data_IF_039604060285
#
_entry.id   IF_039604060285
#
_cell.length_a   1.000
_cell.length_b   1.000
_cell.length_c   1.000
_cell.angle_alpha   90.00
_cell.angle_beta   90.00
_cell.angle_gamma   90.00
#
_symmetry.space_group_name_H-M   'P 1'
#
loop_
_entity.id
_entity.type
_entity.pdbx_description
1 polymer ?
#
# COMPACT_ATOMS: atom_id res chain seq x y z
N UNK A 1 -12.19 17.59 -7.24
CA UNK A 1 -11.56 18.34 -8.80
C UNK A 1 -11.08 20.07 -8.43
N UNK A 2 -12.11 20.88 -8.33
CA UNK A 2 -12.39 22.01 -8.29
C UNK A 2 -11.46 22.52 -7.03
N UNK A 3 -11.75 22.31 -5.84
CA UNK A 3 -10.98 22.90 -4.75
C UNK A 3 -9.48 23.46 -5.39
N UNK A 4 -9.23 21.42 -5.94
CA UNK A 4 -7.47 21.32 -5.42
C UNK A 4 -6.68 22.31 -7.04
N UNK A 5 -7.93 22.61 -8.19
CA UNK A 5 -7.27 23.63 -9.14
C UNK A 5 -6.61 24.28 -9.10
N UNK A 6 -5.33 24.40 -9.81
CA UNK A 6 -4.38 25.84 -9.87
C UNK A 6 -3.35 25.41 -8.51
N UNK A 7 -3.97 25.14 -7.82
CA UNK A 7 -3.28 24.99 -6.37
C UNK A 7 -1.57 24.51 -7.04
N UNK A 8 -0.89 24.77 -5.29
CA UNK A 8 0.33 24.74 -5.13
C UNK A 8 0.59 23.83 -3.99
N UNK A 9 1.25 22.68 -4.25
CA UNK A 9 1.54 21.60 -3.48
C UNK A 9 2.16 21.33 -2.70
N UNK A 10 2.83 21.91 -1.84
CA UNK A 10 4.07 21.37 -1.13
C UNK A 10 4.45 20.50 -0.90
N UNK A 11 5.61 19.56 -0.76
CA UNK A 11 5.72 18.38 -0.69
C UNK A 11 7.04 18.12 0.29
N UNK A 12 7.39 17.67 1.43
CA UNK A 12 8.38 17.63 1.80
C UNK A 12 8.75 16.11 1.99
N UNK A 13 9.98 15.64 1.93
CA UNK A 13 9.92 14.06 2.06
C UNK A 13 11.07 14.19 2.82
N UNK A 14 11.55 13.26 3.58
CA UNK A 14 12.46 12.56 4.38
C UNK A 14 13.25 11.36 4.64
N UNK A 15 14.11 10.88 4.47
CA UNK A 15 15.01 10.02 4.62
C UNK A 15 15.96 10.12 5.96
N UNK A 16 16.39 9.36 7.15
CA UNK A 16 17.00 8.83 7.92
C UNK A 16 18.72 9.08 7.52
N UNK A 17 19.90 9.57 7.42
CA UNK A 17 21.04 8.41 7.31
C UNK A 17 21.85 10.37 6.95
N UNK A 18 21.83 11.32 6.06
CA UNK A 18 19.89 11.76 5.85
C UNK A 18 19.91 12.19 4.41
N UNK A 19 19.15 12.33 3.57
CA UNK A 19 18.52 12.66 2.85
C UNK A 19 17.22 13.14 2.72
N UNK A 20 16.88 14.53 2.56
CA UNK A 20 15.67 15.31 2.14
C UNK A 20 15.46 16.08 1.36
N UNK A 21 14.24 16.23 0.53
CA UNK A 21 13.74 17.38 -0.24
C UNK A 21 12.62 17.73 -0.03
N UNK A 22 12.39 19.13 -0.49
CA UNK A 22 11.22 20.22 -0.26
C UNK A 22 10.76 20.39 -2.01
N UNK A 23 10.04 19.98 -2.46
CA UNK A 23 9.42 20.46 -3.93
C UNK A 23 7.97 20.31 -3.65
N UNK A 24 7.28 21.13 -4.97
CA UNK A 24 6.08 21.49 -5.13
C UNK A 24 5.55 20.79 -6.18
N UNK A 25 4.25 20.51 -6.73
CA UNK A 25 3.33 20.10 -7.51
C UNK A 25 2.68 21.06 -7.98
N UNK A 26 2.18 21.41 -9.20
CA UNK A 26 1.36 22.71 -9.61
C UNK A 26 0.25 21.81 -10.24
N UNK A 27 -1.20 21.74 -9.63
CA UNK A 27 -2.30 21.48 -9.90
C UNK A 27 -2.71 21.78 -10.81
N UNK A 28 -2.94 20.81 -12.13
CA UNK A 28 -3.69 21.20 -13.66
C UNK A 28 -4.91 22.43 -13.08
N UNK A 29 -5.23 23.20 -13.90
CA UNK A 29 -6.43 24.15 -13.56
C UNK A 29 -7.86 23.20 -14.55
N UNK A 30 -7.85 22.40 -15.55
CA UNK A 30 -8.62 21.89 -15.68
C UNK A 30 -9.24 21.11 -14.95
N UNK A 31 -10.46 21.10 -14.22
CA UNK A 31 -11.23 20.45 -13.25
C UNK A 31 -12.47 19.80 -13.85
N UNK A 32 -12.77 20.06 -15.14
CA UNK A 32 -13.57 19.73 -15.63
C UNK A 32 -14.23 18.32 -15.90
N UNK A 33 -15.67 17.71 -15.81
CA UNK A 33 -15.79 16.27 -15.88
C UNK A 33 -15.28 15.60 -16.54
N UNK A 34 -14.41 14.52 -16.22
CA UNK A 34 -13.47 13.70 -16.98
C UNK A 34 -12.06 13.91 -17.60
N UNK A 35 -11.71 15.05 -16.92
CA UNK A 35 -10.92 15.94 -16.86
C UNK A 35 -9.69 14.57 -15.79
N UNK A 36 -8.67 14.84 -16.20
CA UNK A 36 -7.55 13.73 -15.99
C UNK A 36 -7.11 14.24 -14.54
N UNK A 37 -7.42 15.36 -14.16
CA UNK A 37 -7.69 15.98 -11.89
C UNK A 37 -9.32 15.05 -12.60
N UNK A 38 -10.33 15.31 -12.64
CA UNK A 38 -11.25 14.72 -12.02
C UNK A 38 -11.06 13.22 -11.60
N UNK A 39 -10.62 12.42 -12.71
CA UNK A 39 -10.51 11.45 -12.63
C UNK A 39 -9.40 10.73 -11.39
N UNK A 40 -8.42 12.24 -11.21
CA UNK A 40 -7.64 11.20 -10.58
C UNK A 40 -8.05 11.20 -8.71
N UNK A 41 -9.21 12.54 -9.12
CA UNK A 41 -10.14 13.00 -7.42
C UNK A 41 -10.82 11.52 -6.92
N UNK A 42 -11.11 11.18 -7.88
CA UNK A 42 -12.77 10.06 -7.95
C UNK A 42 -12.07 8.79 -7.97
N UNK A 43 -10.85 8.58 -8.32
CA UNK A 43 -9.98 7.37 -7.82
C UNK A 43 -9.72 7.10 -7.19
N UNK A 44 -9.91 8.50 -5.94
CA UNK A 44 -9.77 8.25 -4.52
C UNK A 44 -10.98 8.12 -3.40
N UNK A 45 -12.23 8.56 -3.94
CA UNK A 45 -13.15 8.74 -3.43
C UNK A 45 -13.95 7.87 -2.44
N UNK A 46 -13.07 6.58 -2.45
CA UNK A 46 -13.70 5.41 -2.04
C UNK A 46 -12.56 5.38 -0.87
N UNK A 47 -11.34 6.13 -0.49
CA UNK A 47 -10.22 6.07 0.16
C UNK A 47 -11.29 5.55 1.92
N UNK A 48 -12.20 6.05 2.47
CA UNK A 48 -12.52 6.18 3.47
C UNK A 48 -13.22 4.88 3.87
N UNK A 49 -14.64 4.30 3.30
CA UNK A 49 -15.24 3.08 2.97
C UNK A 49 -13.68 1.73 2.51
N UNK A 50 -12.75 1.60 1.88
CA UNK A 50 -11.69 1.14 1.74
C UNK A 50 -11.01 0.67 3.30
N UNK A 51 -10.42 2.20 3.63
CA UNK A 51 -10.23 1.62 4.63
C UNK A 51 -10.93 1.24 6.04
N UNK A 52 -12.44 1.65 6.33
CA UNK A 52 -13.36 0.90 7.21
C UNK A 52 -13.45 -0.55 6.83
N UNK A 53 -12.92 -1.52 5.87
CA UNK A 53 -13.31 -2.69 5.08
C UNK A 53 -12.47 -3.60 5.70
N UNK A 54 -11.24 -2.85 6.68
CA UNK A 54 -10.09 -3.67 7.10
C UNK A 54 -10.16 -4.37 8.34
N UNK A 55 -9.68 -5.22 8.65
CA UNK A 55 -10.11 -6.16 9.66
C UNK A 55 -9.25 -5.59 10.58
N UNK A 56 -10.20 -5.24 11.96
CA UNK A 56 -9.25 -4.94 13.24
C UNK A 56 -8.53 -6.11 13.74
N UNK A 57 -7.01 -6.20 14.79
CA UNK A 57 -6.51 -7.40 14.92
C UNK A 57 -6.40 -6.96 16.43
N UNK A 58 -6.33 -7.51 17.17
CA UNK A 58 -5.79 -7.45 18.50
C UNK A 58 -4.59 -7.49 19.06
N UNK A 59 -4.13 -6.47 19.95
CA UNK A 59 -2.59 -6.40 20.30
C UNK A 59 -1.78 -7.15 20.60
N UNK A 60 -2.25 -8.53 20.92
CA UNK A 60 -1.80 -9.92 21.01
C UNK A 60 -1.80 -10.42 19.57
N UNK A 61 -2.21 -10.74 19.22
CA UNK A 61 -2.43 -10.99 17.74
C UNK A 61 -1.48 -10.35 16.60
N UNK A 62 -1.39 -9.01 16.86
CA UNK A 62 -0.65 -8.35 15.87
C UNK A 62 0.70 -8.41 16.32
N UNK A 63 1.00 -8.79 17.25
CA UNK A 63 2.12 -9.27 18.43
C UNK A 63 3.13 -10.66 18.30
N UNK A 64 1.81 -11.23 17.86
CA UNK A 64 2.25 -12.95 17.07
C UNK A 64 2.88 -12.98 15.77
N UNK A 65 2.01 -11.80 15.09
CA UNK A 65 2.62 -11.74 13.80
C UNK A 65 3.91 -11.18 13.51
N UNK A 66 3.54 -10.39 14.00
CA UNK A 66 5.47 -9.56 14.18
C UNK A 66 6.40 -10.19 14.42
N UNK A 67 6.09 -11.13 15.65
CA UNK A 67 7.45 -12.58 16.36
C UNK A 67 7.60 -13.35 14.43
N UNK A 68 6.60 -13.79 14.32
CA UNK A 68 6.51 -14.25 12.98
C UNK A 68 7.66 -13.86 12.07
N UNK A 69 7.09 -12.76 11.75
CA UNK A 69 7.83 -11.77 10.38
C UNK A 69 9.56 -11.13 10.96
N UNK A 70 9.79 -11.32 12.27
CA UNK A 70 11.17 -11.32 13.08
C UNK A 70 12.20 -13.08 12.73
N UNK A 71 11.18 -13.70 12.87
CA UNK A 71 11.69 -15.37 12.74
C UNK A 71 11.73 -15.33 11.59
N UNK A 72 10.60 -15.41 10.60
CA UNK A 72 11.44 -15.62 9.08
C UNK A 72 11.86 -14.59 7.96
N UNK A 73 11.95 -13.62 8.81
CA UNK A 73 13.04 -12.86 7.92
C UNK A 73 14.09 -13.25 7.04
N UNK A 74 14.87 -14.01 7.08
CA UNK A 74 16.11 -14.27 6.56
C UNK A 74 15.89 -16.12 6.42
N UNK A 75 14.68 -16.68 6.22
CA UNK A 75 14.87 -18.41 6.12
C UNK A 75 14.22 -18.67 4.73
N UNK A 76 15.05 -19.88 4.45
CA UNK A 76 15.12 -20.40 3.08
C UNK A 76 13.69 -21.38 3.13
N UNK A 77 13.58 -22.13 1.74
CA UNK A 77 12.70 -22.57 2.13
C UNK A 77 11.25 -22.79 2.85
N UNK A 78 10.70 -21.57 3.02
CA UNK A 78 9.82 -21.19 3.65
C UNK A 78 8.75 -20.85 2.79
N UNK A 79 7.38 -21.52 3.32
CA UNK A 79 6.00 -21.39 2.97
C UNK A 79 4.90 -19.80 3.90
N UNK A 80 5.08 -18.91 3.46
CA UNK A 80 4.14 -18.54 4.22
C UNK A 80 2.59 -19.07 4.51
N UNK A 81 2.73 -18.99 6.21
CA UNK A 81 1.05 -19.55 6.84
C UNK A 81 0.15 -18.57 7.34
N UNK A 82 0.18 -17.21 6.76
CA UNK A 82 -1.45 -16.34 6.27
C UNK A 82 -1.98 -16.55 6.00
N UNK A 83 -3.04 -16.04 6.59
CA UNK A 83 -4.62 -16.63 5.23
C UNK A 83 -4.52 -15.72 4.36
N UNK A 84 -5.38 -16.30 3.12
CA UNK A 84 -5.18 -15.67 2.12
C UNK A 84 -6.65 -15.22 1.61
N UNK A 85 -7.35 -15.20 2.60
CA UNK A 85 -9.06 -15.35 2.33
C UNK A 85 -8.85 -13.83 2.97
N UNK A 86 -7.68 -13.42 3.61
CA UNK A 86 -7.97 -12.33 4.85
C UNK A 86 -7.45 -11.10 3.53
N UNK A 87 -6.76 -11.49 2.21
CA UNK A 87 -6.35 -10.46 1.73
C UNK A 87 -7.53 -9.30 0.84
N UNK A 88 -7.07 -8.74 0.54
CA UNK A 88 -8.05 -7.74 -0.42
C UNK A 88 -7.99 -8.48 -1.99
N UNK A 89 -9.16 -8.60 -2.58
CA UNK A 89 -9.51 -8.86 -3.94
C UNK A 89 -8.29 -8.53 -5.05
N UNK A 90 -7.66 -9.41 -5.71
CA UNK A 90 -6.63 -8.87 -6.03
C UNK A 90 -5.36 -8.38 -6.12
N UNK A 91 -5.12 -8.82 -4.93
CA UNK A 91 -4.11 -8.87 -4.15
C UNK A 91 -2.67 -10.05 -4.16
N UNK A 92 -1.19 -9.30 -4.86
CA UNK A 92 -0.47 -10.19 -4.94
C UNK A 92 0.37 -10.48 -3.60
N UNK A 93 0.19 -12.10 -3.21
CA UNK A 93 1.20 -12.80 -1.98
C UNK A 93 2.01 -13.35 -1.97
N UNK A 94 3.27 -13.74 -1.67
CA UNK A 94 4.38 -14.35 -1.42
C UNK A 94 4.10 -15.70 -1.27
N UNK A 95 3.68 -16.18 -2.45
CA UNK A 95 3.54 -18.00 -2.03
C UNK A 95 4.53 -19.26 -0.97
N UNK A 96 5.56 -18.82 -1.81
CA UNK A 96 6.89 -19.60 -1.58
C UNK A 96 8.40 -18.54 -1.90
N UNK A 97 9.23 -19.17 -0.65
CA UNK A 97 10.80 -18.89 -0.76
C UNK A 97 10.96 -20.18 -0.76
N UNK A 98 12.08 -20.46 -1.61
CA UNK A 98 12.83 -21.40 -2.17
C UNK A 98 14.75 -21.53 -0.75
N UNK A 99 14.75 -22.59 -1.15
CA UNK A 99 16.46 -23.01 -0.91
C UNK A 99 16.99 -21.98 -1.12
N UNK A 100 17.00 -21.30 -2.65
CA UNK A 100 17.93 -20.55 -2.99
C UNK A 100 17.51 -18.92 -2.91
N UNK A 101 16.61 -18.82 -2.28
CA UNK A 101 16.06 -17.26 -1.90
C UNK A 101 15.27 -16.69 -3.13
N UNK A 102 14.79 -17.56 -4.22
CA UNK A 102 13.44 -17.29 -4.84
C UNK A 102 12.30 -17.46 -4.46
N UNK A 103 11.83 -16.37 -5.16
CA UNK A 103 10.28 -16.04 -4.16
C UNK A 103 9.36 -15.96 -5.81
N UNK A 104 8.11 -16.87 -5.02
CA UNK A 104 7.57 -17.51 -5.85
C UNK A 104 6.19 -16.43 -5.41
N UNK A 105 5.38 -16.02 -6.28
CA UNK A 105 3.82 -15.23 -6.01
C UNK A 105 3.04 -15.64 -6.45
N UNK A 106 2.00 -15.51 -6.05
CA UNK A 106 0.32 -15.68 -6.20
C UNK A 106 -0.52 -14.88 -6.10
N UNK A 107 -1.84 -14.59 -6.71
CA UNK A 107 -2.99 -13.51 -6.92
C UNK A 107 -3.81 -14.02 -6.06
N UNK A 108 -4.33 -13.14 -5.27
CA UNK A 108 -5.79 -13.52 -4.92
C UNK A 108 -6.68 -13.03 -5.76
N UNK A 109 -7.70 -14.44 -6.70
CA UNK A 109 -8.79 -13.44 -7.20
C UNK A 109 -9.40 -12.64 -7.19
N UNK A 110 -9.68 -11.70 -7.77
CA UNK A 110 -10.67 -10.74 -7.92
C UNK A 110 -12.29 -10.83 -7.63
#
# INVERSE_FOLDING_TARGET
AKQLAGSRIGVFSYGSGLAASMFSLKVSQNSDPGSPLEKLVSSLSDLEARLGSRKCVTPEKFNEILKVREDTHNSVDHIPHGSKDELFPGTWYLEQVDEKKRRKYARKPV
#
